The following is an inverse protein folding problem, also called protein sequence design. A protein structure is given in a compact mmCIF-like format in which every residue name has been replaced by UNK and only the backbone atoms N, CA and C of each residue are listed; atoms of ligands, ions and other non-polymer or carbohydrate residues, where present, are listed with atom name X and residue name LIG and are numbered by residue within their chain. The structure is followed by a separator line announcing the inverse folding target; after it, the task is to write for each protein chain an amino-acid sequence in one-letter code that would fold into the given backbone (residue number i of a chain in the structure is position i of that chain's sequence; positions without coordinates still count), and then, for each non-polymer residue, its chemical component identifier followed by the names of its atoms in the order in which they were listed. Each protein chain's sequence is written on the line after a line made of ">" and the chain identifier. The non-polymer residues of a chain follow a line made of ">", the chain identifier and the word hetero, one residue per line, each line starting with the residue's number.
data_IF_378334774373
#
_entry.id   IF_378334774373
#
_cell.length_a   1.000
_cell.length_b   1.000
_cell.length_c   1.000
_cell.angle_alpha   90.00
_cell.angle_beta   90.00
_cell.angle_gamma   90.00
#
_symmetry.space_group_name_H-M   'P 1'
#
loop_
_entity.id
_entity.type
_entity.pdbx_description
1 polymer ?
#
# COMPACT_ATOMS: atom_id res chain seq x y z
N UNK A 1 1.83 -18.06 -37.70
CA UNK A 1 1.54 -19.64 -37.37
C UNK A 1 0.80 -19.49 -36.07
N UNK A 2 -0.73 -20.50 -37.20
CA UNK A 2 -1.62 -20.42 -36.16
C UNK A 2 -1.44 -21.54 -35.41
N UNK A 3 -1.20 -21.32 -34.41
CA UNK A 3 -1.36 -23.17 -33.07
C UNK A 3 -2.46 -23.89 -33.75
N UNK A 4 -2.12 -24.77 -33.85
CA UNK A 4 -3.47 -25.83 -34.42
C UNK A 4 -3.72 -26.17 -32.55
N UNK A 5 -4.81 -25.88 -32.31
CA UNK A 5 -5.00 -26.44 -31.14
C UNK A 5 -4.37 -27.65 -30.78
N UNK A 6 -3.74 -27.87 -29.66
CA UNK A 6 -3.02 -29.19 -28.67
C UNK A 6 -3.70 -29.74 -28.03
N UNK A 7 -4.68 -30.67 -28.63
CA UNK A 7 -5.52 -31.75 -27.30
C UNK A 7 -4.97 -32.07 -26.46
N UNK A 8 -5.44 -31.54 -25.45
CA UNK A 8 -4.96 -31.95 -23.47
C UNK A 8 -4.25 -33.60 -23.62
N UNK A 9 -3.21 -33.39 -23.12
CA UNK A 9 -2.92 -35.03 -22.28
C UNK A 9 -4.06 -35.73 -21.58
N UNK A 10 -4.89 -36.45 -22.18
CA UNK A 10 -5.43 -37.18 -20.99
C UNK A 10 -6.08 -38.29 -21.32
N UNK A 11 -6.47 -39.58 -20.79
CA UNK A 11 -7.38 -40.60 -21.04
C UNK A 11 -7.77 -40.84 -22.30
N UNK A 12 -8.13 -39.69 -23.06
CA UNK A 12 -8.82 -40.06 -23.95
C UNK A 12 -7.63 -39.91 -25.32
N UNK A 13 -6.74 -38.97 -25.22
CA UNK A 13 -5.56 -38.99 -26.02
C UNK A 13 -4.87 -40.72 -25.76
N UNK A 14 -4.51 -41.19 -24.92
CA UNK A 14 -4.50 -42.41 -24.47
C UNK A 14 -5.06 -43.65 -25.13
N UNK A 15 -6.41 -43.20 -25.16
CA UNK A 15 -7.22 -44.43 -25.46
C UNK A 15 -6.97 -44.63 -27.01
N UNK A 16 -7.07 -43.17 -27.77
CA UNK A 16 -6.80 -42.84 -29.38
C UNK A 16 -5.53 -43.16 -29.70
N UNK A 17 -4.40 -43.19 -28.90
CA UNK A 17 -3.04 -43.88 -29.42
C UNK A 17 -3.00 -45.17 -29.39
N UNK A 18 -3.62 -46.04 -28.48
CA UNK A 18 -4.15 -47.62 -28.25
C UNK A 18 -4.66 -48.00 -29.41
N UNK A 19 -6.07 -47.51 -29.66
CA UNK A 19 -7.13 -47.55 -30.79
C UNK A 19 -6.21 -47.72 -32.42
N UNK A 20 -4.98 -46.65 -32.35
CA UNK A 20 -4.33 -46.87 -33.25
C UNK A 20 -3.28 -48.27 -33.82
N UNK A 21 -3.32 -49.07 -33.09
CA UNK A 21 -3.14 -50.18 -33.36
C UNK A 21 -3.76 -50.87 -33.98
N UNK A 22 -5.21 -51.03 -34.06
CA UNK A 22 -6.01 -51.30 -35.03
C UNK A 22 -5.93 -51.43 -36.40
N UNK A 23 -5.04 -50.36 -37.05
CA UNK A 23 -5.15 -49.75 -38.16
C UNK A 23 -4.53 -50.75 -38.97
N UNK A 24 -4.87 -51.02 -40.27
CA UNK A 24 -4.35 -51.65 -41.40
C UNK A 24 -2.89 -51.58 -41.83
N UNK A 25 -2.67 -50.26 -42.39
CA UNK A 25 -1.56 -49.84 -42.35
C UNK A 25 -0.95 -48.34 -41.91
N UNK A 26 0.35 -48.40 -41.65
CA UNK A 26 1.12 -46.81 -40.66
C UNK A 26 0.52 -47.11 -39.02
N UNK A 27 -0.20 -48.06 -38.82
CA UNK A 27 -0.40 -48.22 -36.85
C UNK A 27 0.72 -47.49 -36.48
N UNK A 28 2.16 -48.03 -36.43
CA UNK A 28 3.17 -47.98 -36.02
C UNK A 28 3.41 -46.45 -36.32
N UNK A 29 3.60 -45.86 -37.13
CA UNK A 29 4.16 -44.19 -37.85
C UNK A 29 2.75 -43.45 -36.91
N UNK A 30 1.81 -43.97 -36.88
CA UNK A 30 0.74 -43.07 -36.22
C UNK A 30 1.03 -43.02 -35.11
N UNK A 31 1.17 -44.33 -34.26
CA UNK A 31 1.25 -44.16 -32.43
C UNK A 31 2.75 -43.60 -32.03
N UNK A 32 3.60 -44.12 -33.15
CA UNK A 32 4.72 -43.20 -33.03
C UNK A 32 4.80 -41.59 -32.39
N UNK A 33 3.96 -40.78 -33.96
CA UNK A 33 3.59 -39.64 -34.33
C UNK A 33 3.16 -38.93 -33.06
N UNK A 34 1.94 -39.79 -32.45
CA UNK A 34 1.29 -38.94 -31.00
C UNK A 34 1.74 -39.21 -29.59
N UNK A 35 2.50 -40.35 -29.65
CA UNK A 35 3.43 -40.16 -28.65
C UNK A 35 4.64 -39.82 -28.39
N UNK A 36 5.41 -39.42 -29.73
CA UNK A 36 6.30 -38.16 -29.75
C UNK A 36 5.52 -36.53 -29.23
N UNK A 37 4.14 -36.28 -29.85
CA UNK A 37 3.89 -35.56 -29.28
C UNK A 37 3.06 -35.16 -27.73
N UNK A 38 2.69 -36.25 -26.93
CA UNK A 38 2.99 -36.32 -25.91
C UNK A 38 4.09 -36.16 -25.55
N UNK A 39 5.37 -36.54 -25.59
CA UNK A 39 6.59 -35.80 -24.87
C UNK A 39 6.95 -34.73 -25.26
N UNK A 40 6.87 -34.57 -26.64
CA UNK A 40 6.66 -32.97 -26.60
C UNK A 40 5.80 -32.02 -25.71
N UNK A 41 4.61 -32.19 -25.71
CA UNK A 41 3.61 -31.34 -24.75
C UNK A 41 3.98 -31.27 -22.94
N UNK A 42 4.45 -32.75 -22.65
CA UNK A 42 4.84 -33.13 -21.38
C UNK A 42 6.14 -31.95 -21.24
N UNK A 43 6.97 -32.01 -22.22
CA UNK A 43 8.28 -31.41 -22.02
C UNK A 43 8.23 -30.03 -22.00
N UNK A 44 6.95 -29.28 -22.76
CA UNK A 44 6.21 -27.64 -22.70
C UNK A 44 5.80 -27.41 -21.57
N UNK A 45 4.79 -27.91 -21.40
CA UNK A 45 4.66 -27.96 -19.93
C UNK A 45 5.74 -27.90 -18.59
N UNK A 46 6.34 -28.72 -18.58
CA UNK A 46 7.91 -28.41 -17.35
C UNK A 46 8.11 -26.86 -18.00
N UNK A 47 8.12 -26.53 -19.26
CA UNK A 47 9.50 -25.38 -19.41
C UNK A 47 7.93 -24.50 -18.78
N UNK A 48 6.63 -24.48 -19.27
CA UNK A 48 5.66 -23.11 -18.81
C UNK A 48 6.02 -23.43 -17.02
N UNK A 49 5.94 -24.42 -15.90
CA UNK A 49 5.94 -24.63 -14.92
C UNK A 49 7.00 -23.69 -14.46
N UNK A 50 8.58 -24.33 -15.04
CA UNK A 50 9.21 -22.98 -14.35
C UNK A 50 9.07 -22.07 -15.06
N UNK A 51 8.61 -21.32 -16.04
CA UNK A 51 8.37 -20.17 -16.14
C UNK A 51 7.28 -19.23 -15.07
N UNK A 52 6.67 -20.14 -14.08
CA UNK A 52 5.74 -19.86 -13.38
C UNK A 52 6.60 -19.77 -12.20
N UNK A 53 7.21 -20.95 -11.69
CA UNK A 53 8.30 -20.11 -10.37
C UNK A 53 9.20 -19.02 -10.87
N UNK A 54 9.46 -18.85 -11.52
CA UNK A 54 10.12 -17.45 -11.85
C UNK A 54 9.28 -16.40 -12.03
N UNK A 55 7.95 -16.30 -12.59
CA UNK A 55 7.24 -15.25 -12.24
C UNK A 55 6.86 -15.05 -10.80
N UNK A 56 6.53 -16.03 -10.27
CA UNK A 56 6.06 -16.32 -8.65
C UNK A 56 6.55 -15.38 -8.11
N UNK A 57 8.09 -15.92 -7.85
CA UNK A 57 9.36 -15.21 -7.15
C UNK A 57 10.08 -13.98 -7.51
N UNK A 58 9.67 -13.53 -8.65
CA UNK A 58 9.29 -11.95 -8.75
C UNK A 58 8.47 -10.88 -8.50
N UNK A 59 7.10 -11.84 -8.48
CA UNK A 59 5.84 -10.87 -7.77
C UNK A 59 5.95 -11.13 -6.58
N UNK A 60 6.45 -11.82 -5.78
CA UNK A 60 6.48 -12.22 -4.46
C UNK A 60 7.44 -11.28 -3.30
N UNK A 61 8.48 -11.03 -4.36
CA UNK A 61 9.63 -10.21 -3.55
C UNK A 61 8.47 -8.16 -3.71
N UNK A 62 8.16 -8.04 -5.08
CA UNK A 62 7.32 -6.66 -4.92
C UNK A 62 6.34 -7.29 -4.08
N UNK A 63 5.38 -8.01 -3.91
CA UNK A 63 4.47 -8.02 -3.07
C UNK A 63 4.64 -7.70 -1.86
N UNK A 64 5.42 -8.39 -0.62
CA UNK A 64 6.35 -8.57 0.22
C UNK A 64 6.79 -7.28 0.14
N UNK A 65 7.11 -6.49 -0.54
CA UNK A 65 7.50 -5.18 -0.15
C UNK A 65 6.14 -4.29 -0.44
N UNK A 66 5.50 -4.24 -1.09
CA UNK A 66 3.99 -3.81 -0.48
C UNK A 66 3.65 -4.05 0.74
N UNK A 67 2.99 -5.18 0.95
CA UNK A 67 2.93 -5.92 2.58
C UNK A 67 3.60 -5.04 3.67
N UNK A 68 4.86 -4.94 3.58
CA UNK A 68 5.36 -3.79 4.21
C UNK A 68 5.42 -2.23 4.52
N UNK A 69 5.04 -1.88 3.17
CA UNK A 69 4.63 -0.02 2.89
C UNK A 69 3.19 -0.50 2.95
N UNK A 70 2.22 -1.36 3.33
CA UNK A 70 1.13 -1.14 3.86
C UNK A 70 1.09 -1.04 5.32
N UNK A 71 1.94 -1.91 5.70
CA UNK A 71 1.94 -2.22 7.36
C UNK A 71 2.08 -0.86 7.78
N UNK A 72 3.36 -0.26 7.32
CA UNK A 72 3.99 1.49 8.04
C UNK A 72 2.90 2.10 8.03
N UNK A 73 2.23 2.25 6.79
CA UNK A 73 1.26 3.01 6.50
C UNK A 73 0.15 3.43 7.38
N UNK A 74 -0.75 1.64 7.62
CA UNK A 74 -1.16 1.56 8.85
C UNK A 74 -0.71 1.86 10.32
N UNK A 75 0.31 1.61 10.77
CA UNK A 75 1.07 2.01 11.96
C UNK A 75 0.71 3.66 12.10
N UNK A 76 1.45 4.09 10.92
CA UNK A 76 2.21 5.25 10.72
C UNK A 76 0.15 6.37 11.17
N UNK A 77 -0.59 6.08 10.63
CA UNK A 77 -1.94 6.36 10.69
C UNK A 77 -2.68 6.12 11.76
N UNK A 78 -2.62 4.84 12.73
CA UNK A 78 -2.89 4.39 13.99
C UNK A 78 -1.96 5.37 15.01
N UNK A 79 -0.85 5.77 14.77
CA UNK A 79 0.46 6.87 16.09
C UNK A 79 -0.88 8.42 15.39
N UNK A 80 -0.90 8.69 14.46
CA UNK A 80 -1.29 10.07 14.01
C UNK A 80 -2.73 10.33 14.52
N UNK A 81 -3.88 8.79 14.62
CA UNK A 81 -5.42 9.06 15.44
C UNK A 81 -5.07 8.82 16.69
N UNK A 82 -4.08 8.29 16.97
CA UNK A 82 -3.69 8.96 18.56
C UNK A 82 -3.24 9.85 19.42
N UNK A 83 -2.18 10.74 18.35
CA UNK A 83 -2.33 11.95 18.77
C UNK A 83 -3.36 13.05 18.74
N UNK A 84 -4.44 12.96 17.61
CA UNK A 84 -5.46 13.49 17.41
C UNK A 84 -6.61 13.21 18.61
N UNK A 85 -6.60 11.95 18.90
CA UNK A 85 -7.26 11.82 19.93
C UNK A 85 -7.14 12.60 21.24
N UNK A 86 -5.81 12.49 21.41
CA UNK A 86 -4.83 13.19 22.78
C UNK A 86 -5.42 14.85 22.58
N UNK A 87 -5.11 15.42 21.33
CA UNK A 87 -5.08 16.71 21.28
C UNK A 87 -6.83 16.84 21.28
N UNK A 88 -7.66 16.20 21.09
CA UNK A 88 -9.15 16.65 20.81
C UNK A 88 -9.71 16.56 22.38
N UNK A 89 -9.04 15.53 23.03
CA UNK A 89 -9.31 14.93 24.58
C UNK A 89 -8.55 16.81 25.61
N UNK A 90 -7.43 16.77 25.01
CA UNK A 90 -7.18 18.28 25.88
C UNK A 90 -8.03 19.54 25.39
N UNK A 91 -8.41 19.83 24.23
CA UNK A 91 -9.35 20.73 23.83
C UNK A 91 -10.45 20.97 24.10
N UNK A 92 -11.32 19.51 24.46
CA UNK A 92 -12.26 19.21 25.04
C UNK A 92 -12.21 19.83 26.74
N UNK A 93 -11.44 19.35 27.21
CA UNK A 93 -11.17 20.17 28.78
C UNK A 93 -10.86 21.46 28.95
N UNK A 94 -9.99 22.38 28.26
CA UNK A 94 -9.75 23.30 28.37
C UNK A 94 -11.13 24.36 27.68
N UNK A 95 -11.88 23.99 26.96
CA UNK A 95 -13.33 24.22 26.29
C UNK A 95 -14.49 24.15 27.04
N UNK A 96 -14.23 23.56 27.88
CA UNK A 96 -15.16 23.00 29.37
C UNK A 96 -14.33 23.92 30.85
N UNK A 97 -13.34 23.72 30.77
CA UNK A 97 -12.53 24.90 31.94
C UNK A 97 -13.27 26.37 31.15
N UNK A 98 -13.16 26.96 30.08
CA UNK A 98 -13.51 28.20 29.30
C UNK A 98 -14.79 28.58 29.57
N UNK A 99 -15.95 27.45 29.59
CA UNK A 99 -17.43 27.21 29.89
C UNK A 99 -17.70 27.86 31.59
N UNK A 100 -16.71 27.24 32.45
CA UNK A 100 -17.10 27.45 33.94
C UNK A 100 -16.62 28.55 33.79
N UNK A 101 -15.37 29.43 33.48
CA UNK A 101 -15.15 30.80 33.68
C UNK A 101 -16.37 31.66 32.99
N UNK A 102 -16.72 31.29 31.90
CA UNK A 102 -17.61 31.92 31.12
C UNK A 102 -19.29 32.24 32.46
N UNK A 103 -19.53 31.13 32.52
CA UNK A 103 -21.10 31.08 33.68
C UNK A 103 -20.19 31.85 34.73
N UNK A 104 -19.09 31.43 35.70
CA UNK A 104 -19.35 32.79 36.97
C UNK A 104 -18.86 34.23 36.27
N UNK A 105 -18.40 34.65 34.53
CA UNK A 105 -18.02 35.85 34.42
C UNK A 105 -19.63 36.63 33.84
N UNK A 106 -20.46 35.77 33.87
CA UNK A 106 -21.67 35.85 33.64
C UNK A 106 -22.27 36.33 34.72
N UNK A 107 -22.79 35.16 35.42
CA UNK A 107 -22.82 35.48 36.83
C UNK A 107 -22.77 36.67 37.71
N UNK A 108 -20.96 37.30 37.97
CA UNK A 108 -20.55 38.69 38.20
C UNK A 108 -21.40 39.67 37.38
N UNK A 109 -21.32 39.93 35.90
CA UNK A 109 -21.74 40.39 35.42
C UNK A 109 -23.53 41.15 35.65
N UNK A 110 -24.38 39.79 36.05
CA UNK A 110 -25.42 40.17 36.22
C UNK A 110 -25.24 41.23 37.63
N UNK A 111 -24.23 40.62 38.57
CA UNK A 111 -24.67 41.56 40.25
C UNK A 111 -23.76 43.07 39.23
N UNK A 112 -23.03 43.19 38.92
CA UNK A 112 -22.21 44.45 38.32
C UNK A 112 -23.44 45.44 37.76
N UNK A 113 -23.83 44.51 36.98
CA UNK A 113 -25.23 45.58 35.77
C UNK A 113 -26.13 45.99 36.74
N UNK A 114 -26.45 45.29 38.23
CA UNK A 114 -27.47 45.55 39.33
C UNK A 114 -26.80 46.83 39.81
N UNK A 115 -26.54 46.85 40.28
CA UNK A 115 -25.06 47.85 41.23
C UNK A 115 -24.90 49.17 40.21
N UNK A 116 -24.41 48.58 39.15
CA UNK A 116 -24.35 50.04 37.38
C UNK A 116 -25.70 50.77 38.09
N UNK A 117 -26.95 50.17 37.59
CA UNK A 117 -28.30 50.39 37.30
C UNK A 117 -28.47 51.28 38.88
N UNK A 118 -28.39 50.97 39.80
CA UNK A 118 -28.76 51.35 41.13
C UNK A 118 -27.87 52.45 41.38
N UNK A 119 -26.55 52.93 40.90
CA UNK A 119 -25.44 54.38 40.86
C UNK A 119 -26.23 54.97 39.94
N UNK A 120 -26.75 54.44 38.44
CA UNK A 120 -27.20 55.40 37.59
C UNK A 120 -28.32 55.95 38.39
N UNK A 121 -29.25 55.41 38.91
CA UNK A 121 -30.43 55.97 39.36
C UNK A 121 -30.21 56.77 40.57
N UNK A 122 -29.44 56.44 41.51
CA UNK A 122 -28.99 57.87 42.49
C UNK A 122 -28.11 58.73 41.65
N UNK A 123 -27.61 58.79 41.15
CA UNK A 123 -27.07 60.05 40.29
C UNK A 123 -28.26 60.63 39.34
N UNK A 124 -29.41 60.17 39.23
CA UNK A 124 -30.15 61.06 38.56
C UNK A 124 -31.08 61.51 39.57
N UNK A 125 -30.95 61.13 40.31
CA UNK A 125 -31.89 61.43 41.62
C UNK A 125 -31.19 63.09 42.26
N UNK A 126 -29.28 62.79 42.37
CA UNK A 126 -28.90 63.88 42.59
C UNK A 126 -28.75 65.10 41.86
N UNK A 127 -28.66 64.61 40.25
CA UNK A 127 -28.89 65.36 39.54
C UNK A 127 -29.88 65.89 39.12
N UNK A 128 -31.22 65.85 39.69
CA UNK A 128 -32.38 66.62 39.86
C UNK A 128 -32.43 67.27 40.98
N UNK A 129 -31.97 66.94 42.38
CA UNK A 129 -31.89 68.02 43.10
C UNK A 129 -30.63 69.15 42.84
N UNK A 130 -30.08 68.84 42.32
CA UNK A 130 -28.93 69.83 41.87
C UNK A 130 -29.61 71.06 41.09
N UNK A 131 -30.36 70.59 39.96
CA UNK A 131 -31.29 71.46 39.09
C UNK A 131 -32.42 72.07 39.46
N UNK A 132 -32.69 71.45 40.85
CA UNK A 132 -33.60 71.77 41.53
C UNK A 132 -33.20 73.29 42.37
N UNK A 133 -32.11 73.21 43.46
CA UNK A 133 -31.74 74.39 44.09
C UNK A 133 -30.28 74.97 43.49
N UNK A 134 -29.93 74.88 41.91
CA UNK A 134 -29.06 75.50 41.95
C UNK A 134 -29.07 76.80 41.35
N UNK A 135 -30.01 77.79 41.61
CA UNK A 135 -30.09 79.05 42.35
C UNK A 135 -29.70 79.70 43.10
N UNK A 136 -29.78 78.76 44.27
CA UNK A 136 -29.20 79.39 45.50
C UNK A 136 -28.20 78.99 45.93
N UNK A 137 -27.22 80.23 46.19
CA UNK A 137 -25.69 80.22 45.89
C UNK A 137 -24.83 79.01 47.08
N UNK A 138 -25.25 79.21 48.08
CA UNK A 138 -25.01 78.55 49.12
C UNK A 138 -25.59 76.98 49.51
N UNK A 139 -26.70 76.50 48.76
CA UNK A 139 -27.53 75.50 48.70
C UNK A 139 -26.93 74.83 47.21
N UNK A 140 -26.71 75.48 46.14
CA UNK A 140 -26.04 74.70 45.11
C UNK A 140 -24.52 74.45 45.47
N UNK A 141 -23.78 74.91 46.06
CA UNK A 141 -22.15 74.09 46.25
C UNK A 141 -22.62 72.84 46.60
N UNK A 142 -22.90 72.78 47.90
CA UNK A 142 -23.20 71.51 48.61
C UNK A 142 -24.11 70.06 47.60
N UNK A 143 -24.97 70.65 46.93
CA UNK A 143 -25.79 69.65 45.85
C UNK A 143 -24.92 69.35 44.51
N UNK A 144 -24.04 70.43 44.41
CA UNK A 144 -22.89 69.85 43.21
C UNK A 144 -22.12 68.94 43.84
N UNK A 145 -21.58 69.18 44.88
CA UNK A 145 -20.19 68.18 45.35
C UNK A 145 -21.18 66.93 45.72
N UNK A 146 -22.37 66.89 45.80
CA UNK A 146 -23.14 65.30 45.96
C UNK A 146 -23.26 64.76 44.65
N UNK A 147 -23.73 66.06 43.36
CA UNK A 147 -23.65 65.00 42.28
C UNK A 147 -22.76 64.57 41.34
N UNK A 148 -21.51 65.53 41.83
CA UNK A 148 -20.40 65.16 41.21
C UNK A 148 -19.71 63.33 41.60
N UNK A 149 -19.78 63.47 43.02
CA UNK A 149 -19.85 62.83 43.45
C UNK A 149 -20.28 61.16 43.18
N UNK A 150 -21.08 60.97 42.29
CA UNK A 150 -22.55 60.16 42.63
C UNK A 150 -22.17 60.32 40.66
N UNK A 151 -21.95 60.61 39.99
CA UNK A 151 -21.37 61.03 38.65
C UNK A 151 -20.23 60.34 38.30
N UNK A 152 -19.28 60.35 39.28
CA UNK A 152 -17.97 59.59 39.13
C UNK A 152 -17.88 58.68 39.52
N UNK A 153 -19.16 57.83 40.98
CA UNK A 153 -18.98 56.20 40.69
C UNK A 153 -20.42 55.53 40.26
N UNK A 154 -20.87 56.62 39.54
CA UNK A 154 -21.20 55.86 38.12
C UNK A 154 -20.59 55.43 37.21
N UNK A 155 -19.84 56.41 36.75
CA UNK A 155 -18.72 55.92 35.95
C UNK A 155 -18.06 55.01 36.11
N UNK A 156 -17.40 54.71 37.16
CA UNK A 156 -16.42 53.71 38.09
C UNK A 156 -17.28 52.40 37.71
N UNK A 157 -19.05 52.55 37.84
CA UNK A 157 -19.53 51.17 37.83
C UNK A 157 -19.94 50.74 36.49
N UNK A 158 -20.38 51.56 35.58
CA UNK A 158 -19.91 51.37 34.32
C UNK A 158 -18.87 51.12 33.56
N UNK A 159 -17.91 51.39 34.09
CA UNK A 159 -16.13 50.72 33.55
C UNK A 159 -16.21 49.40 33.88
N UNK A 160 -16.51 49.07 35.35
CA UNK A 160 -16.64 47.86 35.70
C UNK A 160 -17.58 46.58 34.76
N UNK A 161 -18.98 47.21 34.54
CA UNK A 161 -19.56 46.53 33.37
C UNK A 161 -18.97 46.04 32.57
N UNK A 162 -18.54 47.24 31.68
CA UNK A 162 -17.52 47.37 30.18
C UNK A 162 -16.62 45.80 30.37
N UNK A 163 -15.83 45.73 31.87
CA UNK A 163 -14.38 45.42 31.86
C UNK A 163 -15.16 43.71 32.10
N UNK A 164 -15.88 43.53 32.90
CA UNK A 164 -16.68 42.26 32.76
C UNK A 164 -16.88 41.76 31.03
N UNK A 165 -17.82 42.68 30.36
CA UNK A 165 -18.17 41.72 28.96
C UNK A 165 -17.15 42.00 28.33
N UNK A 166 -16.27 42.65 28.43
CA UNK A 166 -15.23 42.19 27.38
C UNK A 166 -14.49 40.70 27.70
N UNK A 167 -14.52 40.31 29.30
CA UNK A 167 -13.84 39.21 29.52
C UNK A 167 -15.09 38.26 29.01
N UNK A 168 -16.27 38.33 29.14
CA UNK A 168 -17.17 37.27 28.81
C UNK A 168 -17.37 36.67 27.08
N UNK A 169 -17.30 38.30 26.21
CA UNK A 169 -17.10 38.23 25.11
C UNK A 169 -15.76 37.74 24.37
N UNK A 170 -14.70 37.44 25.16
CA UNK A 170 -13.56 36.99 25.01
C UNK A 170 -13.18 35.32 25.06
N UNK A 171 -14.24 35.05 26.42
CA UNK A 171 -13.94 33.32 26.74
C UNK A 171 -15.23 33.21 25.41
N UNK A 172 -16.49 33.53 24.93
CA UNK A 172 -17.43 32.97 24.24
C UNK A 172 -16.65 33.02 22.76
N UNK A 173 -15.60 34.09 22.21
CA UNK A 173 -14.60 34.19 21.58
C UNK A 173 -13.83 32.31 21.22
N UNK A 174 -13.24 32.50 22.56
CA UNK A 174 -12.33 31.34 22.41
C UNK A 174 -13.25 30.25 22.54
N UNK A 175 -13.88 29.82 23.29
CA UNK A 175 -14.64 28.49 23.08
C UNK A 175 -14.86 28.28 21.85
N UNK A 176 -15.57 29.15 20.81
CA UNK A 176 -16.15 29.11 19.70
C UNK A 176 -14.73 28.51 18.56
N UNK A 177 -13.68 29.20 18.98
CA UNK A 177 -12.28 28.41 18.07
C UNK A 177 -12.02 27.52 18.67
N UNK A 178 -12.10 27.21 19.85
CA UNK A 178 -12.08 25.52 20.54
C UNK A 178 -12.79 24.20 19.49
N UNK A 179 -13.64 24.95 19.68
CA UNK A 179 -15.10 23.86 18.95
C UNK A 179 -14.69 23.57 17.59
N UNK A 180 -14.02 25.08 17.04
CA UNK A 180 -14.12 24.84 15.66
C UNK A 180 -13.02 23.32 15.04
N UNK A 181 -11.52 23.56 16.12
CA UNK A 181 -10.32 23.08 16.24
C UNK A 181 -10.83 21.40 16.49
N UNK A 182 -11.74 21.53 17.58
CA UNK A 182 -12.40 19.85 17.53
C UNK A 182 -13.10 19.72 16.83
N UNK A 183 -13.75 20.45 15.90
CA UNK A 183 -14.34 19.77 14.51
C UNK A 183 -13.18 19.45 13.24
N UNK A 184 -12.46 20.33 13.36
CA UNK A 184 -11.49 20.26 12.18
C UNK A 184 -10.40 18.53 12.77
N UNK A 185 -10.32 18.58 13.51
CA UNK A 185 -9.87 17.30 14.21
C UNK A 185 -10.61 15.94 14.24
N UNK A 186 -11.69 16.33 14.66
CA UNK A 186 -12.92 15.28 14.16
C UNK A 186 -12.74 14.72 12.74
N UNK A 187 -12.94 15.68 12.21
CA UNK A 187 -12.73 15.38 9.93
C UNK A 187 -11.17 15.14 10.07
N UNK A 188 -10.21 15.24 10.32
CA UNK A 188 -8.73 14.73 10.00
C UNK A 188 -9.01 12.94 10.16
N UNK A 189 -9.30 13.24 12.18
CA UNK A 189 -9.85 12.07 12.39
C UNK A 189 -10.59 10.78 11.46
N UNK A 190 -10.96 11.11 10.88
CA UNK A 190 -12.28 10.27 9.89
C UNK A 190 -11.78 10.04 8.58
N UNK A 191 -11.22 11.38 8.31
CA UNK A 191 -10.39 10.85 6.95
C UNK A 191 -9.21 9.56 7.19
N UNK A 192 -8.52 9.69 8.49
CA UNK A 192 -7.39 8.86 8.64
C UNK A 192 -7.89 7.60 8.72
N UNK A 193 -9.11 7.08 9.14
CA UNK A 193 -9.58 5.95 9.52
C UNK A 193 -9.74 5.60 7.95
N UNK A 194 -10.38 5.99 6.86
CA UNK A 194 -10.78 5.93 6.00
C UNK A 194 -9.44 5.25 5.00
N UNK A 195 -7.92 6.25 5.45
CA UNK A 195 -6.83 5.80 5.14
C UNK A 195 -6.16 4.80 5.59
N UNK A 196 -6.75 4.37 7.10
CA UNK A 196 -6.69 3.08 7.55
C UNK A 196 -7.04 1.51 7.02
N UNK A 197 -8.41 1.71 6.66
CA UNK A 197 -9.38 0.74 5.96
C UNK A 197 -8.51 0.71 4.73
N UNK A 198 -8.41 1.19 4.06
CA UNK A 198 -7.99 1.44 2.67
C UNK A 198 -6.85 0.46 2.49
N UNK A 199 -6.26 1.10 3.41
CA UNK A 199 -4.50 0.52 3.81
C UNK A 199 -4.88 -1.43 4.28
N UNK A 200 -5.59 -1.38 4.56
CA UNK A 200 -5.78 -2.86 5.61
C UNK A 200 -6.45 -3.86 4.53
N UNK A 201 -7.44 -3.05 3.41
CA UNK A 201 -7.90 -3.94 2.29
C UNK A 201 -7.00 -4.36 1.15
N UNK A 202 -6.81 -3.25 0.73
CA UNK A 202 -4.92 -3.68 0.26
C UNK A 202 -4.54 -4.69 0.46
N UNK A 203 -3.58 -4.48 2.12
CA UNK A 203 -2.66 -5.54 2.14
C UNK A 203 -3.21 -6.83 2.43
N UNK A 204 -4.80 -6.92 2.80
CA UNK A 204 -5.09 -8.27 2.84
C UNK A 204 -5.25 -8.88 1.50
N UNK A 205 -5.83 -7.72 0.18
CA UNK A 205 -5.95 -8.51 -1.21
C UNK A 205 -4.43 -8.66 -1.67
N UNK A 206 -3.60 -8.13 -1.78
CA UNK A 206 -2.04 -8.82 -1.63
C UNK A 206 -1.34 -9.82 -0.98
N UNK A 207 -1.98 -9.93 0.06
CA UNK A 207 -1.81 -11.18 1.36
C UNK A 207 -2.22 -12.33 0.44
N UNK A 208 -4.12 -12.40 0.06
CA UNK A 208 -4.66 -13.42 -0.33
C UNK A 208 -3.95 -13.91 -1.93
N UNK A 209 -3.76 -13.05 -2.66
CA UNK A 209 -3.39 -12.81 -3.57
C UNK A 209 -1.40 -14.15 -4.08
N UNK A 210 -0.77 -13.26 -2.65
CA UNK A 210 0.26 -14.63 -2.41
C UNK A 210 -0.25 -15.38 -1.73
N UNK A 211 -1.26 -15.74 -1.30
CA UNK A 211 -1.25 -17.06 -0.86
C UNK A 211 -1.59 -18.57 -2.06
N UNK A 212 -2.18 -17.56 -2.88
CA UNK A 212 -2.68 -18.52 -4.19
C UNK A 212 -1.47 -18.76 -5.64
N UNK A 213 -0.61 -17.66 -4.70
CA UNK A 213 0.27 -17.92 -5.64
C UNK A 213 1.43 -18.85 -5.09
N UNK A 214 1.77 -19.17 -3.61
CA UNK A 214 2.37 -19.85 -3.49
C UNK A 214 1.91 -21.49 -3.41
N UNK A 215 0.14 -21.56 -3.18
CA UNK A 215 -0.38 -22.82 -3.03
C UNK A 215 -0.35 -23.07 -5.10
N UNK A 216 -0.34 -22.51 -5.88
CA UNK A 216 0.13 -22.75 -7.13
C UNK A 216 1.57 -23.67 -7.38
N UNK A 217 2.36 -22.62 -6.32
CA UNK A 217 3.86 -22.85 -6.53
C UNK A 217 4.26 -24.72 -5.81
N UNK A 218 3.54 -24.66 -4.61
CA UNK A 218 3.16 -26.15 -4.25
C UNK A 218 2.90 -27.05 -5.11
N UNK A 219 1.40 -26.52 -5.27
CA UNK A 219 0.84 -27.70 -6.20
C UNK A 219 1.76 -28.00 -7.66
N UNK A 220 2.51 -27.11 -8.57
CA UNK A 220 3.55 -27.52 -9.48
C UNK A 220 3.97 -28.02 -9.58
N UNK A 221 4.55 -27.49 -8.30
CA UNK A 221 6.28 -28.31 -7.51
C UNK A 221 6.25 -30.14 -7.73
N UNK A 222 5.05 -30.24 -6.90
CA UNK A 222 4.73 -31.94 -6.43
C UNK A 222 4.17 -32.48 -7.59
N UNK A 223 3.42 -31.52 -8.96
CA UNK A 223 2.70 -32.02 -10.09
C UNK A 223 4.32 -32.77 -11.25
N UNK A 224 5.59 -31.77 -10.98
CA UNK A 224 6.77 -31.61 -11.67
C UNK A 224 7.42 -33.18 -11.23
N UNK A 225 7.51 -33.23 -9.41
CA UNK A 225 7.80 -34.12 -9.26
C UNK A 225 7.24 -36.18 -8.84
N UNK A 226 5.45 -35.67 -9.66
CA UNK A 226 5.21 -36.87 -9.73
C UNK A 226 4.30 -36.96 -10.24
N UNK A 227 2.96 -36.41 -10.86
CA UNK A 227 2.30 -36.50 -12.21
C UNK A 227 3.24 -36.46 -13.84
N UNK A 228 4.03 -34.98 -13.74
CA UNK A 228 4.81 -35.08 -14.83
C UNK A 228 6.31 -36.28 -15.28
N UNK A 229 6.93 -36.54 -14.19
CA UNK A 229 7.39 -37.47 -14.28
C UNK A 229 7.35 -39.17 -14.37
N UNK A 230 5.77 -39.14 -13.37
CA UNK A 230 5.34 -40.75 -14.27
C UNK A 230 4.61 -40.64 -15.42
N UNK A 231 4.03 -39.41 -16.06
CA UNK A 231 3.54 -39.51 -17.43
C UNK A 231 4.68 -39.46 -18.08
N UNK A 232 6.26 -38.68 -18.62
CA UNK A 232 6.90 -39.21 -19.19
C UNK A 232 7.71 -40.81 -18.72
N UNK A 233 8.10 -41.38 -17.95
CA UNK A 233 8.34 -42.21 -17.57
C UNK A 233 7.17 -43.48 -18.35
N UNK A 234 6.11 -43.53 -17.91
CA UNK A 234 4.53 -44.40 -18.83
C UNK A 234 5.09 -43.74 -20.40
N UNK A 235 4.90 -42.93 -20.60
CA UNK A 235 5.31 -42.51 -21.85
C UNK A 235 6.04 -43.21 -23.53
N UNK A 236 7.59 -43.33 -22.21
CA UNK A 236 8.73 -43.79 -22.76
C UNK A 236 8.84 -45.47 -22.71
N UNK A 237 7.97 -45.88 -21.48
CA UNK A 237 8.44 -47.25 -21.63
C UNK A 237 7.21 -48.10 -22.47
N UNK A 238 6.01 -47.04 -22.90
CA UNK A 238 5.01 -47.01 -24.16
C UNK A 238 5.43 -47.44 -25.12
N UNK A 239 6.27 -46.11 -25.52
CA UNK A 239 7.27 -46.27 -26.91
C UNK A 239 7.93 -47.68 -27.28
N UNK A 240 8.85 -47.68 -25.99
CA UNK A 240 9.49 -48.78 -26.35
C UNK A 240 8.76 -50.47 -26.34
N UNK A 241 7.97 -50.64 -25.48
CA UNK A 241 6.69 -51.76 -25.80
C UNK A 241 6.51 -51.59 -27.56
N UNK A 242 6.00 -50.36 -27.74
CA UNK A 242 5.45 -50.79 -29.04
C UNK A 242 6.50 -51.20 -30.50
N UNK A 243 7.81 -50.27 -29.94
CA UNK A 243 9.13 -50.78 -30.94
C UNK A 243 9.15 -52.11 -30.60
N UNK A 244 9.07 -52.72 -29.78
CA UNK A 244 9.05 -54.20 -29.29
C UNK A 244 8.15 -55.29 -30.61
N UNK A 245 7.34 -54.70 -30.53
CA UNK A 245 6.09 -55.36 -31.65
C UNK A 245 6.11 -55.32 -33.06
N UNK A 246 6.50 -56.45 -33.45
CA UNK A 246 6.46 -55.74 -35.00
C UNK A 246 4.70 -56.02 -35.84
N UNK A 247 4.96 -55.15 -36.92
CA UNK A 247 3.63 -54.13 -37.29
C UNK A 247 2.70 -55.46 -37.20
N UNK A 248 2.57 -56.29 -37.21
CA UNK A 248 1.36 -57.72 -37.54
C UNK A 248 0.84 -57.65 -36.02
N UNK A 249 1.66 -57.50 -34.62
CA UNK A 249 1.53 -57.92 -33.39
C UNK A 249 1.50 -56.61 -32.62
N UNK A 250 0.77 -55.44 -33.56
CA UNK A 250 0.62 -54.17 -32.64
C UNK A 250 -1.02 -54.26 -32.03
N UNK A 251 -1.31 -54.90 -32.53
CA UNK A 251 -3.17 -55.38 -32.19
C UNK A 251 -3.06 -55.71 -30.58
N UNK A 252 -2.09 -56.94 -30.21
CA UNK A 252 -1.91 -57.08 -28.79
C UNK A 252 -1.75 -56.05 -28.00
N UNK A 253 -1.65 -54.72 -28.50
CA UNK A 253 -1.26 -53.51 -27.39
C UNK A 253 -2.85 -52.86 -27.25
N UNK A 254 -4.11 -53.47 -27.89
CA UNK A 254 -5.58 -53.07 -27.30
C UNK A 254 -5.79 -53.86 -26.33
N UNK A 255 -4.99 -55.07 -25.83
CA UNK A 255 -5.76 -55.89 -24.72
C UNK A 255 -5.26 -55.28 -23.25
N UNK A 256 -6.01 -54.96 -22.65
CA UNK A 256 -6.37 -53.65 -21.72
C UNK A 256 -5.76 -54.87 -20.29
N UNK A 257 -5.17 -55.54 -20.59
CA UNK A 257 -4.49 -56.86 -18.94
C UNK A 257 -3.09 -56.51 -19.62
N UNK A 258 -2.44 -55.78 -20.38
CA UNK A 258 -1.22 -56.11 -20.72
C UNK A 258 -0.54 -54.45 -19.69
N UNK A 259 0.31 -55.02 -19.08
CA UNK A 259 0.61 -53.85 -17.99
C UNK A 259 1.10 -52.37 -18.61
N UNK A 260 1.99 -52.48 -19.54
CA UNK A 260 2.22 -51.36 -20.27
C UNK A 260 1.00 -50.11 -20.68
N UNK A 261 0.02 -51.00 -20.95
CA UNK A 261 -0.87 -50.17 -21.71
C UNK A 261 -1.34 -49.74 -20.20
N UNK A 262 -2.29 -50.15 -19.40
CA UNK A 262 -2.81 -49.78 -18.27
C UNK A 262 -1.40 -48.85 -17.61
N UNK A 263 -0.40 -48.93 -17.27
CA UNK A 263 0.34 -48.12 -16.20
C UNK A 263 0.46 -46.57 -17.46
N UNK A 264 0.62 -46.70 -18.86
CA UNK A 264 0.32 -45.98 -19.68
C UNK A 264 -1.24 -44.96 -19.64
N UNK A 265 -2.20 -45.75 -19.73
CA UNK A 265 -3.79 -44.85 -19.41
C UNK A 265 -3.89 -44.05 -17.90
N UNK A 266 -3.32 -44.93 -17.06
CA UNK A 266 -3.74 -44.61 -15.50
C UNK A 266 -2.43 -43.53 -15.30
N UNK A 267 -1.34 -42.99 -15.98
CA UNK A 267 -0.70 -42.03 -16.10
C UNK A 267 -1.02 -41.21 -16.40
N UNK A 268 -1.42 -41.13 -17.76
CA UNK A 268 -2.29 -39.44 -18.31
C UNK A 268 -3.68 -39.08 -18.16
N UNK A 269 -3.72 -40.38 -17.53
CA UNK A 269 -5.43 -40.10 -16.92
C UNK A 269 -4.91 -39.12 -15.50
N UNK A 270 -4.37 -39.36 -14.55
CA UNK A 270 -3.90 -38.33 -13.47
C UNK A 270 -3.09 -37.70 -14.18
N UNK A 271 -2.55 -36.89 -14.96
CA UNK A 271 -1.76 -36.19 -15.56
C UNK A 271 -2.99 -35.05 -15.77
N UNK A 272 -4.23 -35.40 -17.01
CA UNK A 272 -4.92 -34.98 -17.29
C UNK A 272 -6.06 -34.21 -15.93
N UNK A 273 -5.93 -34.66 -15.53
CA UNK A 273 -7.10 -34.64 -14.17
C UNK A 273 -6.40 -33.09 -13.23
N UNK A 274 -4.83 -33.60 -12.81
CA UNK A 274 -4.20 -32.22 -12.65
C UNK A 274 -4.07 -31.35 -13.28
N UNK A 275 -3.86 -31.46 -14.59
CA UNK A 275 -4.01 -30.27 -15.35
C UNK A 275 -5.04 -29.40 -15.23
N UNK A 276 -6.31 -30.44 -15.64
CA UNK A 276 -7.80 -29.59 -15.42
C UNK A 276 -7.71 -28.95 -14.34
N UNK A 277 -7.79 -29.51 -12.78
CA UNK A 277 -7.65 -29.40 -11.67
C UNK A 277 -7.20 -27.73 -11.57
N UNK A 278 -5.49 -27.62 -12.48
CA UNK A 278 -4.66 -26.91 -12.18
C UNK A 278 -5.58 -25.67 -12.87
N UNK A 279 -5.94 -25.75 -14.09
CA UNK A 279 -6.20 -24.58 -14.99
C UNK A 279 -7.27 -24.21 -14.33
N UNK A 280 -8.51 -24.65 -13.56
CA UNK A 280 -9.19 -24.01 -13.30
C UNK A 280 -8.88 -22.76 -11.99
N UNK A 281 -8.10 -23.25 -11.57
CA UNK A 281 -7.79 -22.13 -10.46
C UNK A 281 -6.48 -21.35 -10.52
N UNK A 282 -5.36 -21.49 -11.49
CA UNK A 282 -4.27 -20.70 -11.25
C UNK A 282 -4.03 -20.18 -12.88
N UNK A 283 -5.16 -20.56 -14.09
CA UNK A 283 -5.29 -19.66 -15.51
C UNK A 283 -5.50 -18.65 -15.59
N UNK A 284 -6.22 -18.12 -14.84
CA UNK A 284 -7.12 -16.68 -15.00
C UNK A 284 -6.04 -16.16 -13.53
N UNK A 285 -5.14 -15.99 -12.70
CA UNK A 285 -4.35 -14.91 -12.01
C UNK A 285 -4.35 -14.23 -13.27
N UNK A 286 -4.08 -12.99 -11.91
CA UNK A 286 -4.01 -11.42 -12.68
C UNK A 286 -2.76 -10.63 -11.62
N UNK A 287 -1.61 -10.57 -11.98
CA UNK A 287 -0.88 -10.00 -10.55
C UNK A 287 -0.66 -8.45 -11.70
N UNK A 288 -0.51 -7.45 -10.68
CA UNK A 288 0.19 -5.53 -10.92
C UNK A 288 1.54 -6.13 -11.03
N UNK A 289 2.15 -5.53 -11.93
CA UNK A 289 3.47 -5.55 -12.23
C UNK A 289 3.75 -4.47 -13.06
N UNK A 290 4.77 -4.00 -12.70
CA UNK A 290 5.13 -2.47 -13.52
C UNK A 290 6.55 -3.34 -14.57
N UNK A 291 6.36 -3.37 -16.06
CA UNK A 291 7.11 -4.16 -17.12
C UNK A 291 8.16 -3.08 -16.89
N UNK A 292 9.12 -3.91 -16.90
CA UNK A 292 10.99 -3.32 -16.76
C UNK A 292 11.80 -2.65 -17.99
N UNK A 293 10.86 -3.33 -19.42
CA UNK A 293 11.20 -2.10 -20.82
C UNK A 293 10.29 -0.78 -20.60
N UNK A 294 9.62 -1.06 -20.69
CA UNK A 294 8.13 0.30 -20.91
C UNK A 294 7.80 0.73 -20.15
N UNK A 295 7.91 0.42 -18.45
CA UNK A 295 8.13 0.96 -17.55
C UNK A 295 6.31 1.52 -16.97
N UNK A 296 5.35 0.74 -17.20
CA UNK A 296 3.64 0.90 -17.39
C UNK A 296 3.81 -0.10 -16.11
N UNK A 297 3.11 0.35 -15.17
CA UNK A 297 2.06 -0.63 -14.55
C UNK A 297 1.11 -1.23 -15.21
N UNK A 298 1.05 -2.92 -15.28
CA UNK A 298 0.44 -3.78 -15.75
C UNK A 298 -0.66 -4.73 -15.05
N UNK A 299 -1.60 -4.69 -15.10
CA UNK A 299 -2.39 -5.91 -14.54
C UNK A 299 -2.50 -7.03 -15.94
N UNK A 300 -2.05 -8.59 -15.58
CA UNK A 300 -2.05 -9.92 -16.19
C UNK A 300 -0.49 -10.71 -15.84
N UNK A 301 -0.73 -11.42 -16.55
CA UNK A 301 0.02 -12.87 -16.04
C UNK A 301 1.48 -12.23 -16.66
N UNK A 302 2.91 -12.14 -16.03
CA UNK A 302 3.81 -11.19 -17.23
C UNK A 302 4.66 -12.49 -17.36
N UNK A 303 5.69 -12.01 -18.76
CA UNK A 303 6.56 -13.17 -19.00
C UNK A 303 7.99 -13.08 -18.13
N UNK A 304 8.66 -13.43 -17.88
CA UNK A 304 9.92 -13.37 -17.42
C UNK A 304 11.00 -12.99 -18.83
N UNK A 305 11.73 -11.81 -18.87
CA UNK A 305 13.13 -11.80 -19.36
C UNK A 305 13.91 -12.83 -19.50
N UNK A 306 14.50 -13.16 -21.01
CA UNK A 306 15.25 -14.41 -21.12
C UNK A 306 16.98 -14.20 -20.41
N UNK A 307 17.32 -12.77 -20.07
CA UNK A 307 18.61 -12.70 -19.50
C UNK A 307 18.74 -12.37 -18.15
N UNK A 308 17.51 -11.67 -17.82
CA UNK A 308 17.19 -11.07 -16.37
C UNK A 308 16.50 -11.77 -15.59
N UNK A 309 15.91 -13.08 -15.63
CA UNK A 309 15.03 -13.61 -14.80
C UNK A 309 14.06 -12.96 -13.85
N UNK A 310 14.29 -11.87 -13.10
CA UNK A 310 13.19 -11.21 -12.31
C UNK A 310 13.11 -10.05 -12.98
N UNK A 311 13.59 -9.60 -14.26
CA UNK A 311 12.98 -8.39 -14.43
C UNK A 311 11.51 -9.08 -15.45
N UNK A 312 10.35 -8.43 -15.58
CA UNK A 312 8.90 -8.96 -16.00
C UNK A 312 9.03 -8.05 -17.36
N UNK A 313 7.72 -8.72 -17.85
CA UNK A 313 7.77 -8.08 -19.28
C UNK A 313 5.96 -8.21 -19.30
N UNK A 314 5.92 -6.86 -20.18
CA UNK A 314 4.06 -7.37 -20.83
C UNK A 314 4.36 -7.89 -22.29
N UNK A 315 3.49 -8.51 -22.24
CA UNK A 315 3.32 -9.21 -23.60
C UNK A 315 3.58 -8.55 -24.88
N UNK A 316 3.20 -7.44 -25.11
CA UNK A 316 3.96 -6.70 -26.45
C UNK A 316 5.35 -6.67 -26.13
N UNK A 317 6.12 -6.34 -24.98
CA UNK A 317 7.42 -5.70 -24.92
C UNK A 317 7.99 -6.88 -25.05
N UNK A 318 7.54 -8.55 -24.51
CA UNK A 318 8.26 -9.66 -24.84
C UNK A 318 7.89 -10.24 -26.08
N UNK A 319 7.05 -10.37 -26.69
CA UNK A 319 6.91 -10.15 -28.38
C UNK A 319 7.94 -10.04 -29.15
N UNK A 320 7.98 -8.37 -28.82
CA UNK A 320 9.40 -7.38 -29.67
C UNK A 320 10.75 -7.91 -29.15
N UNK A 321 11.01 -8.29 -27.94
CA UNK A 321 12.31 -8.81 -27.80
C UNK A 321 12.77 -10.08 -28.50
N UNK A 322 11.60 -10.88 -28.21
CA UNK A 322 11.47 -12.54 -28.89
C UNK A 322 11.99 -11.86 -30.51
N UNK A 323 11.11 -11.65 -31.01
CA UNK A 323 11.36 -10.94 -32.76
C UNK A 323 12.70 -10.15 -33.26
N UNK A 324 12.89 -9.29 -32.26
CA UNK A 324 14.43 -8.83 -31.85
C UNK A 324 15.72 -10.06 -32.06
N UNK A 325 16.08 -10.70 -31.02
CA UNK A 325 17.17 -11.63 -31.14
C UNK A 325 17.00 -12.71 -31.96
N UNK A 326 15.49 -13.24 -32.73
CA UNK A 326 15.68 -13.96 -33.68
C UNK A 326 15.74 -13.10 -34.93
N UNK A 327 15.59 -11.88 -35.16
CA UNK A 327 16.48 -11.20 -36.28
C UNK A 327 17.96 -11.43 -35.80
N UNK A 328 18.51 -10.45 -34.94
CA UNK A 328 19.82 -10.51 -34.81
C UNK A 328 20.55 -12.22 -35.00
N UNK A 329 20.12 -13.03 -34.39
CA UNK A 329 20.59 -14.23 -34.94
C UNK A 329 20.42 -14.84 -36.44
N UNK A 330 19.53 -14.02 -36.98
CA UNK A 330 19.52 -14.90 -38.62
C UNK A 330 20.57 -13.52 -39.34
N UNK A 331 20.56 -12.42 -38.95
CA UNK A 331 21.82 -11.28 -39.54
C UNK A 331 23.20 -12.09 -39.17
N UNK A 332 23.37 -12.71 -38.00
CA UNK A 332 24.48 -12.90 -37.12
C UNK A 332 24.68 -14.58 -37.83
N UNK A 333 24.42 -14.83 -38.55
CA UNK A 333 24.21 -16.49 -38.47
C UNK A 333 24.59 -16.47 -40.04
N UNK A 334 23.83 -15.29 -40.54
CA UNK A 334 24.51 -15.04 -41.87
C UNK A 334 26.01 -14.78 -42.34
N UNK A 335 26.22 -14.11 -41.14
CA UNK A 335 27.69 -13.42 -41.54
C UNK A 335 28.64 -14.68 -41.28
N UNK A 336 28.31 -15.66 -40.51
CA UNK A 336 29.10 -16.84 -40.11
C UNK A 336 29.05 -17.49 -41.20
N UNK A 337 27.94 -17.83 -42.23
CA UNK A 337 27.90 -18.62 -43.53
C UNK A 337 28.83 -17.83 -44.38
N UNK A 338 28.76 -16.73 -44.65
CA UNK A 338 29.68 -16.26 -45.69
C UNK A 338 31.25 -15.51 -45.41
N UNK A 339 31.74 -15.90 -44.01
CA UNK A 339 32.99 -15.90 -43.63
C UNK A 339 33.34 -17.95 -44.16
N UNK A 340 32.76 -18.68 -44.26
CA UNK A 340 33.00 -19.97 -44.21
C UNK A 340 33.37 -20.18 -45.88
N UNK A 341 33.15 -19.51 -46.93
CA UNK A 341 33.24 -19.25 -48.47
C UNK A 341 34.53 -18.65 -48.14
N UNK A 342 34.94 -17.87 -47.45
CA UNK A 342 36.78 -17.25 -48.12
C UNK A 342 37.88 -17.76 -47.42
N UNK A 343 38.05 -19.21 -46.90
CA UNK A 343 38.89 -19.48 -46.46
C UNK A 343 39.40 -20.81 -47.39
N UNK A 344 40.20 -20.66 -48.41
CA UNK A 344 41.10 -21.11 -49.07
C UNK A 344 42.72 -21.34 -48.30
N UNK A 345 43.25 -22.63 -48.47
CA UNK A 345 44.34 -22.65 -47.27
C UNK A 345 45.06 -22.17 -48.33
N UNK A 346 46.43 -20.85 -47.58
CA UNK A 346 47.26 -20.43 -47.84
C UNK A 346 47.54 -19.83 -46.63
N UNK A 347 48.51 -19.39 -45.97
CA UNK A 347 48.89 -18.44 -44.89
C UNK A 347 49.12 -18.68 -43.53
N UNK A 348 50.20 -19.48 -42.88
CA UNK A 348 51.25 -19.33 -41.96
C UNK A 348 50.23 -18.37 -40.43
N UNK A 349 50.37 -18.83 -38.93
CA UNK A 349 51.07 -18.56 -38.13
C UNK A 349 50.33 -17.00 -37.59
N UNK A 350 49.78 -16.91 -36.46
CA UNK A 350 50.05 -16.19 -35.03
C UNK A 350 49.16 -15.98 -34.31
N UNK A 351 49.26 -17.05 -33.54
CA UNK A 351 49.11 -17.24 -31.75
C UNK A 351 48.54 -16.23 -31.34
N UNK A 352 47.59 -16.56 -30.76
CA UNK A 352 47.13 -16.45 -28.84
C UNK A 352 47.22 -14.90 -28.24
N UNK A 353 46.48 -14.38 -27.74
CA UNK A 353 45.72 -14.49 -26.74
C UNK A 353 44.32 -13.65 -25.97
N UNK A 354 43.86 -14.63 -25.32
CA UNK A 354 42.68 -14.21 -24.45
C UNK A 354 43.09 -13.19 -22.78
N UNK A 355 42.85 -12.00 -22.97
CA UNK A 355 42.76 -11.51 -21.32
C UNK A 355 41.39 -11.09 -20.96
N UNK A 356 40.72 -11.87 -20.12
CA UNK A 356 39.81 -11.20 -19.18
C UNK A 356 40.54 -9.80 -18.15
N UNK A 357 39.70 -9.26 -18.20
CA UNK A 357 39.83 -8.01 -17.27
C UNK A 357 38.58 -7.70 -16.70
N UNK A 358 38.52 -8.71 -15.33
CA UNK A 358 37.77 -7.91 -14.19
C UNK A 358 37.80 -6.78 -13.86
N UNK A 359 37.11 -6.06 -13.59
CA UNK A 359 36.74 -4.47 -13.06
C UNK A 359 35.90 -4.48 -11.84
N UNK A 360 36.58 -4.79 -10.98
CA UNK A 360 35.99 -4.36 -9.40
C UNK A 360 35.83 -2.98 -9.39
N UNK A 361 35.04 -2.35 -8.75
CA UNK A 361 35.01 -0.73 -8.28
C UNK A 361 34.20 -1.17 -7.03
N UNK A 362 34.57 -0.58 -6.10
CA UNK A 362 34.68 -0.56 -4.84
C UNK A 362 33.95 0.84 -5.05
N UNK A 363 32.62 1.12 -3.65
CA UNK A 363 32.38 1.68 -2.76
C UNK A 363 33.09 3.28 -2.85
N UNK A 364 32.51 4.25 -3.29
CA UNK A 364 32.46 5.67 -2.55
C UNK A 364 30.86 5.87 -2.56
N UNK A 365 31.10 6.72 -1.08
CA UNK A 365 29.64 7.20 -0.50
C UNK A 365 30.13 8.85 -0.98
N UNK A 366 29.32 9.58 -1.47
CA UNK A 366 28.43 10.64 -0.81
C UNK A 366 27.70 11.66 -1.51
N UNK A 367 26.78 11.99 -0.84
CA UNK A 367 26.01 13.49 -1.31
C UNK A 367 24.26 13.81 -1.53
N UNK A 368 23.57 14.08 -0.90
CA UNK A 368 22.50 13.86 -1.15
C UNK A 368 22.34 15.37 -2.41
N UNK A 369 21.13 15.47 -2.85
CA UNK A 369 20.78 17.19 -3.00
C UNK A 369 19.02 16.61 -2.83
N UNK A 370 18.26 17.10 -1.70
CA UNK A 370 18.20 18.66 -1.54
C UNK A 370 17.64 19.14 -2.07
N UNK A 371 15.88 19.30 -2.08
CA UNK A 371 15.27 20.28 -2.68
C UNK A 371 13.69 19.75 -2.24
N UNK A 372 12.35 20.20 -1.47
CA UNK A 372 12.12 21.31 -0.76
C UNK A 372 11.36 21.07 0.55
N UNK A 373 11.43 21.43 1.96
CA UNK A 373 10.33 21.68 2.87
C UNK A 373 9.69 23.02 2.31
N UNK A 374 8.95 23.15 1.80
CA UNK A 374 8.07 24.10 2.37
C UNK A 374 7.95 24.52 4.08
N UNK A 375 8.32 24.97 4.55
CA UNK A 375 8.02 25.67 6.12
C UNK A 375 6.93 26.44 6.02
N UNK A 376 5.77 26.54 6.89
CA UNK A 376 4.88 28.01 7.05
C UNK A 376 5.53 28.24 8.51
N UNK A 377 6.73 29.18 8.95
CA UNK A 377 6.39 29.53 9.82
C UNK A 377 5.53 31.28 10.58
N UNK A 378 4.51 31.31 11.24
CA UNK A 378 4.38 32.99 10.76
C UNK A 378 3.17 32.04 12.30
N UNK A 379 3.35 32.56 13.73
CA UNK A 379 3.60 33.55 14.85
C UNK A 379 4.45 33.18 16.17
N UNK A 380 5.99 34.09 16.39
CA UNK A 380 5.67 34.37 17.59
C UNK A 380 5.94 35.92 17.83
N UNK A 381 5.00 36.09 18.23
CA UNK A 381 4.86 37.37 18.96
C UNK A 381 5.45 37.66 20.58
N UNK A 382 6.55 38.62 20.59
CA UNK A 382 6.85 39.15 21.68
C UNK A 382 6.67 38.83 23.28
N UNK A 383 7.33 38.05 23.82
CA UNK A 383 8.07 37.82 25.24
C UNK A 383 8.41 39.40 25.23
N UNK A 384 7.32 39.95 26.18
CA UNK A 384 7.94 41.22 26.87
C UNK A 384 8.32 41.32 28.63
N UNK A 385 9.28 41.35 29.06
CA UNK A 385 9.70 41.55 30.01
C UNK A 385 9.63 42.02 30.92
N UNK A 386 8.73 42.55 32.03
CA UNK A 386 8.97 43.41 33.65
C UNK A 386 8.73 42.67 34.74
N UNK A 387 10.02 41.90 35.24
CA UNK A 387 10.37 42.69 36.62
C UNK A 387 9.52 43.14 37.56
N UNK A 388 9.36 42.62 38.47
CA UNK A 388 9.20 43.38 40.12
C UNK A 388 8.59 44.57 40.93
N UNK A 389 7.83 43.68 41.90
CA UNK A 389 7.90 44.23 42.93
C UNK A 389 7.50 43.52 44.09
N UNK A 390 8.21 43.57 44.78
CA UNK A 390 8.50 43.20 46.24
C UNK A 390 7.28 43.68 47.28
N UNK A 391 6.35 43.22 48.14
CA UNK A 391 5.81 43.56 49.45
C UNK A 391 5.42 42.21 50.19
N UNK A 392 6.66 42.10 51.18
CA UNK A 392 6.20 41.84 52.68
C UNK A 392 5.24 42.61 53.53
N UNK A 393 4.80 41.29 54.15
CA UNK A 393 4.01 41.46 55.42
C UNK A 393 4.09 40.19 56.10
N UNK A 394 4.84 40.92 57.28
CA UNK A 394 4.79 39.32 58.20
C UNK A 394 3.85 39.65 59.26
N UNK A 395 3.23 39.00 60.53
CA UNK A 395 3.71 38.07 60.91
C UNK A 395 3.08 36.84 61.92
N UNK A 396 2.59 36.42 62.82
CA UNK A 396 2.69 35.07 63.29
C UNK A 396 1.84 34.85 64.03
N UNK A 397 1.37 33.19 63.88
CA UNK A 397 0.98 32.55 65.53
C UNK A 397 1.16 31.46 65.62
N UNK A 398 1.65 31.05 66.40
CA UNK A 398 2.48 29.88 67.55
C UNK A 398 1.35 29.59 68.51
N UNK A 399 1.08 28.11 67.58
CA UNK A 399 0.15 27.26 69.13
C UNK A 399 0.25 25.48 69.00
N UNK A 400 1.67 24.99 69.34
CA UNK A 400 1.37 23.86 70.52
C UNK A 400 1.01 22.94 70.14
N UNK A 401 2.36 21.66 70.98
CA UNK A 401 2.41 20.37 70.79
C UNK A 401 0.68 19.69 71.17
N UNK A 402 0.38 18.67 71.03
CA UNK A 402 0.13 17.23 72.29
C UNK A 402 0.84 15.94 71.36
N UNK A 403 1.10 15.09 72.05
CA UNK A 403 1.01 14.12 71.40
C UNK A 403 0.49 13.28 70.84
#
# INVERSE_FOLDING_TARGET
>A
MEEQPLYPIDLEKAEFVIAQANKKNGAFKSMMYYLREIEDQIQRRQKTNRQFYQVVHAVEEKYQLKLHQSRETIYRVAAEIRHIDYDMGRLKVDRDTLKQELEEHEAHLVDVRQYAEQRRNKKSKRERQYHQLYHVPFVATQFKKKYVRARDKNSDAEEKVSEIRSIVDSCQKAIGEMTKSITDCQARRQELLVEQEQAEKEMKQNDDLLFDLNEGRKFWTNFDHNQLVTASKATTQFIETVQQYNANQLHKLNNPNLDAVKIFKMALFEYGEAEHYAASRWSQLKVDFECAKCHTLQRGWPKPDKVRVMDLLCEPCYQEHKSSMVWEKRVSGVKDRSQQLLSLPGGSMLSFSSSSSSLRSETQSNKSPGIKKKMFNMLKGGINKRSSSQTTLGSPTQMMMTT
#
